data_IF_409164240421
#
_entry.id   IF_409164240421
#
_cell.length_a   1.000
_cell.length_b   1.000
_cell.length_c   1.000
_cell.angle_alpha   90.00
_cell.angle_beta   90.00
_cell.angle_gamma   90.00
#
_symmetry.space_group_name_H-M   'P 1'
#
loop_
_entity.id
_entity.type
_entity.pdbx_description
1 polymer ?
#
# COMPACT_ATOMS: atom_id res chain seq x y z
N UNK A 1 -14.21 51.95 7.05
CA UNK A 1 -12.99 50.60 6.54
C UNK A 1 -13.43 49.54 7.65
N UNK A 2 -13.90 48.52 6.41
CA UNK A 2 -14.63 47.19 7.38
C UNK A 2 -12.90 46.17 7.32
N UNK A 3 -13.03 46.01 8.42
CA UNK A 3 -11.95 44.74 8.73
C UNK A 3 -12.20 43.51 7.87
N UNK A 4 -11.11 43.26 7.10
CA UNK A 4 -11.01 42.17 6.21
C UNK A 4 -11.14 40.98 6.77
N UNK A 5 -10.98 39.81 5.79
CA UNK A 5 -11.31 38.46 6.13
C UNK A 5 -10.63 37.70 6.99
N UNK A 6 -9.12 38.86 7.35
CA UNK A 6 -8.20 37.40 8.25
C UNK A 6 -8.40 37.23 9.65
N UNK A 7 -9.38 37.87 9.94
CA UNK A 7 -9.72 37.71 11.50
C UNK A 7 -10.49 36.58 11.64
N UNK A 8 -11.37 36.19 10.74
CA UNK A 8 -11.96 35.25 10.79
C UNK A 8 -11.14 33.53 10.41
N UNK A 9 -10.46 33.86 9.52
CA UNK A 9 -10.01 32.72 9.43
C UNK A 9 -8.81 32.09 10.71
N UNK A 10 -7.93 32.74 11.25
CA UNK A 10 -7.39 33.32 11.95
C UNK A 10 -8.03 32.11 13.54
N UNK A 11 -9.19 33.34 13.73
CA UNK A 11 -9.91 32.22 14.82
C UNK A 11 -10.58 31.11 14.99
N UNK A 12 -10.82 31.15 13.46
CA UNK A 12 -11.52 29.25 12.92
C UNK A 12 -9.97 28.41 12.90
N UNK A 13 -8.84 28.89 12.77
CA UNK A 13 -7.63 27.71 12.82
C UNK A 13 -7.31 27.62 14.22
N UNK A 14 -7.37 28.54 15.13
CA UNK A 14 -6.48 27.81 16.82
C UNK A 14 -7.62 27.67 17.35
N UNK A 15 -9.42 27.53 17.02
CA UNK A 15 -10.36 26.84 17.55
C UNK A 15 -10.50 25.31 17.21
N UNK A 16 -9.87 25.57 15.90
CA UNK A 16 -9.47 24.18 15.76
C UNK A 16 -8.31 23.40 15.78
N UNK A 17 -6.88 23.80 16.00
CA UNK A 17 -5.94 23.67 16.98
C UNK A 17 -6.53 23.52 18.21
N UNK A 18 -7.13 24.54 18.86
CA UNK A 18 -7.55 24.00 20.22
C UNK A 18 -8.58 22.20 20.41
N UNK A 19 -9.61 22.40 19.42
CA UNK A 19 -10.64 21.07 19.61
C UNK A 19 -9.91 19.67 19.27
N UNK A 20 -8.41 19.68 18.53
CA UNK A 20 -7.51 18.72 18.10
C UNK A 20 -6.76 18.62 19.24
N UNK A 21 -5.99 19.67 19.96
CA UNK A 21 -5.64 18.97 21.66
C UNK A 21 -6.41 18.62 22.39
N UNK A 22 -7.57 18.81 22.34
CA UNK A 22 -8.41 18.00 23.51
C UNK A 22 -8.99 16.80 22.89
N UNK A 23 -8.70 15.98 21.38
CA UNK A 23 -9.47 15.37 21.53
C UNK A 23 -7.82 14.27 21.70
N UNK A 24 -6.24 14.72 21.89
CA UNK A 24 -5.45 13.81 21.75
C UNK A 24 -5.18 12.98 23.56
N UNK A 25 -4.59 12.55 23.50
CA UNK A 25 -4.37 11.58 25.27
C UNK A 25 -2.93 12.62 25.12
N UNK A 26 -2.80 12.60 26.77
CA UNK A 26 -1.65 13.45 27.06
C UNK A 26 -0.37 12.66 26.68
N UNK A 27 -0.27 11.09 26.17
CA UNK A 27 1.18 10.91 25.22
C UNK A 27 1.15 11.47 24.32
N UNK A 28 0.21 11.61 23.30
CA UNK A 28 0.29 11.41 21.96
C UNK A 28 1.21 13.34 21.71
N UNK A 29 0.71 14.21 22.58
CA UNK A 29 1.44 15.16 22.96
C UNK A 29 2.72 15.26 22.29
N UNK A 30 3.80 15.07 24.01
CA UNK A 30 4.88 14.35 23.62
C UNK A 30 5.69 13.72 22.29
N UNK A 31 5.29 13.03 22.04
CA UNK A 31 5.37 11.82 21.12
C UNK A 31 5.33 12.68 19.79
N UNK A 32 4.17 13.52 19.67
CA UNK A 32 4.39 14.16 18.30
C UNK A 32 5.66 15.34 18.21
N UNK A 33 5.63 15.82 19.36
CA UNK A 33 6.70 17.02 19.84
C UNK A 33 8.23 16.14 19.01
N UNK A 34 8.18 15.03 19.77
CA UNK A 34 9.53 14.11 19.48
C UNK A 34 10.14 14.07 18.03
N UNK A 35 8.62 13.10 17.57
CA UNK A 35 8.75 13.29 15.98
C UNK A 35 8.86 14.08 14.99
N UNK A 36 8.46 15.63 15.47
CA UNK A 36 8.60 16.91 14.54
C UNK A 36 10.33 16.83 15.00
N UNK A 37 10.69 17.34 16.20
CA UNK A 37 12.42 17.24 16.87
C UNK A 37 12.97 16.36 15.49
N UNK A 38 13.07 15.29 15.49
CA UNK A 38 13.50 14.23 14.89
C UNK A 38 13.87 14.16 13.84
N UNK A 39 12.68 14.53 12.92
CA UNK A 39 12.36 15.25 11.81
C UNK A 39 13.37 16.54 10.81
N UNK A 40 12.96 16.75 12.04
CA UNK A 40 13.72 18.76 11.42
C UNK A 40 15.97 18.06 11.89
N UNK A 41 15.95 17.62 12.87
CA UNK A 41 17.43 16.92 13.01
C UNK A 41 17.74 16.25 11.79
N UNK A 42 16.98 15.02 11.60
CA UNK A 42 17.10 14.44 10.17
C UNK A 42 17.21 14.96 9.14
N UNK A 43 16.64 16.11 8.65
CA UNK A 43 16.70 17.24 8.00
C UNK A 43 17.81 17.96 7.60
N UNK A 44 18.56 18.58 8.62
CA UNK A 44 19.53 19.58 8.54
C UNK A 44 20.83 18.63 9.21
N UNK A 45 21.10 17.34 9.76
CA UNK A 45 22.27 16.54 9.67
C UNK A 45 21.76 15.18 9.36
N UNK A 46 21.13 14.71 8.30
CA UNK A 46 20.98 13.48 7.82
C UNK A 46 22.16 11.95 8.27
N UNK A 47 21.75 11.62 8.91
CA UNK A 47 22.01 10.61 9.38
C UNK A 47 22.52 9.21 8.04
N UNK A 48 23.31 9.29 7.39
CA UNK A 48 24.11 8.19 6.45
C UNK A 48 23.87 7.06 7.26
N UNK A 49 22.84 6.22 7.26
CA UNK A 49 22.72 4.69 7.78
C UNK A 49 22.97 4.26 6.47
N UNK A 50 24.04 3.23 6.63
CA UNK A 50 24.71 2.11 5.48
C UNK A 50 23.60 1.34 5.82
N UNK A 51 22.94 0.69 4.65
CA UNK A 51 22.60 -0.99 4.54
C UNK A 51 23.51 -1.74 5.02
N UNK A 52 22.89 -2.57 6.35
CA UNK A 52 24.13 -3.73 6.13
C UNK A 52 24.00 -4.83 5.09
N UNK A 53 25.42 -5.59 4.90
CA UNK A 53 25.38 -6.71 3.89
C UNK A 53 23.96 -7.41 4.29
N UNK A 54 23.53 -8.04 2.64
CA UNK A 54 22.42 -9.19 3.27
C UNK A 54 23.36 -10.74 3.81
N UNK A 55 22.49 -11.39 4.85
CA UNK A 55 23.06 -12.68 5.19
C UNK A 55 22.17 -13.55 4.80
N UNK A 56 21.26 -13.94 3.82
CA UNK A 56 20.00 -14.50 3.27
C UNK A 56 20.06 -13.81 2.13
N UNK A 57 19.56 -14.84 1.19
CA UNK A 57 18.75 -14.36 -0.30
C UNK A 57 17.65 -14.16 0.51
N UNK A 58 16.73 -13.51 -0.54
CA UNK A 58 15.05 -13.27 -0.89
C UNK A 58 14.45 -14.94 -0.90
N UNK A 59 13.27 -14.34 -0.56
CA UNK A 59 12.42 -15.72 -0.02
C UNK A 59 12.31 -16.73 -1.44
N UNK A 60 11.87 -17.48 -1.86
CA UNK A 60 11.42 -18.59 -2.53
C UNK A 60 10.27 -18.84 -2.65
N UNK A 61 9.33 -19.05 -1.63
CA UNK A 61 8.02 -19.24 -1.55
C UNK A 61 7.27 -18.72 -1.81
N UNK A 62 6.60 -18.80 -2.61
CA UNK A 62 5.28 -17.70 -3.13
C UNK A 62 4.08 -18.08 -2.95
N UNK A 63 3.10 -17.06 -2.28
CA UNK A 63 1.91 -17.05 -1.65
C UNK A 63 1.02 -16.29 -3.13
N UNK A 64 1.25 -15.89 -4.26
CA UNK A 64 0.51 -15.58 -5.52
C UNK A 64 1.18 -16.49 -6.32
N UNK A 65 -0.28 -16.81 -7.30
CA UNK A 65 0.33 -18.18 -8.16
C UNK A 65 -0.92 -17.52 -9.30
N UNK A 66 -0.68 -18.09 -10.18
CA UNK A 66 -0.94 -17.68 -11.57
C UNK A 66 -2.08 -19.08 -11.95
N UNK A 67 -3.84 -19.10 -11.40
CA UNK A 67 -4.81 -19.88 -11.61
C UNK A 67 -4.76 -20.38 -12.49
N UNK A 68 -5.07 -22.10 -12.73
CA UNK A 68 -5.31 -23.01 -13.48
C UNK A 68 -6.33 -22.20 -14.54
N UNK A 69 -6.54 -22.06 -16.00
CA UNK A 69 -8.21 -22.16 -16.77
C UNK A 69 -8.26 -20.86 -16.55
N UNK A 70 -7.44 -19.59 -15.95
CA UNK A 70 -7.57 -18.14 -16.01
C UNK A 70 -7.74 -17.61 -17.83
N UNK A 71 -8.89 -17.38 -17.78
CA UNK A 71 -8.55 -16.31 -19.16
C UNK A 71 -7.68 -15.48 -19.63
N UNK A 72 -6.33 -15.30 -20.08
CA UNK A 72 -5.68 -14.75 -19.81
C UNK A 72 -5.87 -13.03 -20.94
N UNK A 73 -6.95 -12.84 -21.43
CA UNK A 73 -7.09 -11.63 -22.18
C UNK A 73 -7.53 -10.78 -22.04
N UNK A 74 -7.93 -10.31 -20.82
CA UNK A 74 -7.86 -9.19 -19.52
C UNK A 74 -6.95 -8.82 -19.38
N UNK A 75 -6.34 -9.86 -18.68
CA UNK A 75 -4.35 -9.36 -18.09
C UNK A 75 -3.53 -8.58 -19.22
N UNK A 76 -3.57 -9.04 -20.30
CA UNK A 76 -2.86 -9.16 -21.38
C UNK A 76 -3.10 -8.03 -22.13
N UNK A 77 -4.37 -7.56 -22.12
CA UNK A 77 -4.71 -6.23 -22.63
C UNK A 77 -4.70 -4.87 -21.92
N UNK A 78 -4.38 -5.00 -20.68
CA UNK A 78 -4.48 -3.79 -19.47
C UNK A 78 -2.72 -4.09 -19.53
N UNK A 79 -2.18 -4.70 -19.13
CA UNK A 79 -0.75 -4.93 -19.20
C UNK A 79 0.14 -4.16 -20.76
N UNK A 80 -0.97 -4.64 -21.91
CA UNK A 80 -0.56 -3.87 -22.94
C UNK A 80 -0.26 -2.35 -23.46
N UNK A 81 -1.34 -2.27 -22.57
CA UNK A 81 -1.89 -0.54 -22.02
C UNK A 81 -1.26 0.11 -21.81
N UNK A 82 -0.51 -0.22 -20.42
CA UNK A 82 0.40 0.27 -19.33
C UNK A 82 1.69 -0.09 -20.07
N UNK A 83 2.03 -1.26 -21.02
CA UNK A 83 3.67 -1.27 -21.68
C UNK A 83 3.45 -0.03 -22.89
N UNK A 84 2.91 -0.07 -23.60
CA UNK A 84 2.75 1.04 -24.40
C UNK A 84 2.42 2.88 -24.11
N UNK A 85 2.34 2.91 -22.41
CA UNK A 85 2.35 3.95 -22.11
C UNK A 85 1.38 4.73 -21.63
N UNK A 86 0.24 3.91 -21.71
CA UNK A 86 -1.45 4.40 -20.84
C UNK A 86 -1.62 3.67 -19.89
N UNK A 87 -1.93 4.77 -18.61
CA UNK A 87 -2.04 4.67 -17.17
C UNK A 87 -3.47 5.37 -17.00
N UNK A 88 -4.08 4.40 -16.06
CA UNK A 88 -5.63 4.92 -15.53
C UNK A 88 -5.04 5.13 -14.09
N UNK A 89 -5.76 5.93 -13.78
CA UNK A 89 -6.05 6.35 -11.93
C UNK A 89 -6.96 7.21 -11.68
N UNK A 90 -7.79 6.37 -10.88
CA UNK A 90 -9.00 6.62 -10.54
C UNK A 90 -9.73 7.23 -11.96
N UNK A 91 -10.58 8.15 -12.21
CA UNK A 91 -11.14 8.50 -13.52
C UNK A 91 -10.45 9.04 -14.75
N UNK A 92 -9.36 9.27 -14.45
CA UNK A 92 -8.38 9.64 -15.10
C UNK A 92 -7.29 8.54 -15.63
N UNK A 93 -7.40 8.86 -17.07
CA UNK A 93 -6.42 8.03 -18.40
C UNK A 93 -5.68 9.42 -18.60
N UNK A 94 -4.23 8.90 -18.66
CA UNK A 94 -3.54 9.39 -19.33
C UNK A 94 -2.21 8.82 -20.14
N UNK A 95 -2.60 8.93 -21.01
CA UNK A 95 -1.56 8.58 -22.69
C UNK A 95 -0.29 9.26 -22.55
N UNK A 96 -0.29 10.41 -22.40
CA UNK A 96 0.70 11.49 -23.33
C UNK A 96 1.27 12.67 -22.28
N UNK A 97 2.22 11.89 -21.46
CA UNK A 97 3.46 12.29 -20.86
C UNK A 97 4.29 12.28 -20.00
N UNK A 98 4.91 10.62 -20.34
CA UNK A 98 6.22 10.34 -19.42
C UNK A 98 5.80 8.71 -19.28
N UNK A 99 6.72 7.93 -20.05
CA UNK A 99 6.79 6.31 -19.91
C UNK A 99 8.33 6.45 -19.69
N UNK A 100 8.62 6.68 -18.56
CA UNK A 100 8.36 6.38 -16.88
C UNK A 100 7.83 7.68 -16.84
N UNK A 101 6.24 7.69 -15.80
CA UNK A 101 5.94 8.44 -15.11
C UNK A 101 6.59 9.74 -14.47
N UNK A 102 6.23 10.83 -14.55
CA UNK A 102 6.86 12.05 -13.96
C UNK A 102 6.33 11.53 -12.34
N UNK A 103 7.31 10.78 -11.39
CA UNK A 103 7.00 10.38 -10.28
C UNK A 103 6.32 11.46 -9.22
N UNK A 104 7.02 12.63 -9.54
CA UNK A 104 6.72 13.43 -8.32
C UNK A 104 5.92 14.81 -9.02
N UNK A 105 5.13 14.33 -10.36
CA UNK A 105 4.15 15.50 -10.36
C UNK A 105 2.57 14.78 -9.99
N UNK A 106 1.33 15.72 -9.67
CA UNK A 106 0.38 14.92 -9.87
C UNK A 106 -0.19 15.00 -11.32
N UNK A 107 -0.61 14.07 -11.63
CA UNK A 107 -1.16 13.45 -13.19
C UNK A 107 -2.71 14.70 -13.17
N UNK A 108 -3.22 14.89 -12.35
CA UNK A 108 -4.25 15.73 -12.34
C UNK A 108 -4.12 17.59 -12.41
N UNK A 109 -3.31 17.77 -11.99
CA UNK A 109 -3.20 19.38 -11.39
C UNK A 109 -1.71 19.76 -12.03
N UNK A 110 -0.90 18.45 -12.80
CA UNK A 110 0.12 18.89 -13.22
C UNK A 110 1.25 19.59 -12.36
N UNK A 111 1.00 19.92 -11.05
CA UNK A 111 1.82 20.68 -10.26
C UNK A 111 3.31 19.73 -9.60
N UNK A 112 4.22 19.97 -10.02
CA UNK A 112 5.59 19.24 -9.73
C UNK A 112 5.76 19.64 -7.86
N UNK A 113 5.83 18.56 -7.40
CA UNK A 113 6.00 18.22 -5.61
C UNK A 113 7.52 18.85 -5.36
N UNK A 114 8.05 19.49 -4.22
CA UNK A 114 9.02 19.58 -4.37
C UNK A 114 9.73 18.33 -3.39
N UNK A 115 11.02 17.72 -3.70
CA UNK A 115 11.97 16.55 -2.97
C UNK A 115 12.56 17.40 -1.69
N UNK A 116 11.50 17.95 -1.20
CA UNK A 116 12.32 18.35 0.45
C UNK A 116 12.16 17.40 1.19
N UNK A 117 12.57 16.95 2.42
CA UNK A 117 11.88 16.46 3.41
C UNK A 117 11.13 15.81 3.52
N UNK A 118 10.33 14.73 3.24
CA UNK A 118 9.33 14.18 2.95
C UNK A 118 8.27 14.13 4.29
N UNK A 119 8.85 14.10 5.30
CA UNK A 119 7.69 14.13 6.64
C UNK A 119 7.54 15.55 7.12
N UNK A 120 8.20 16.51 6.98
CA UNK A 120 8.00 17.95 6.58
C UNK A 120 7.46 18.66 6.14
N UNK A 121 7.12 18.24 4.98
CA UNK A 121 6.71 18.15 3.44
C UNK A 121 5.18 18.47 3.98
N UNK A 122 4.50 19.59 3.99
CA UNK A 122 2.76 19.36 4.22
C UNK A 122 2.46 19.55 2.38
N UNK A 123 2.02 18.31 2.78
CA UNK A 123 1.32 17.33 1.31
C UNK A 123 -0.21 17.36 1.52
N UNK A 124 -0.86 18.24 2.54
CA UNK A 124 -2.32 18.55 2.26
C UNK A 124 -2.28 20.20 1.56
N UNK A 125 -1.15 20.65 1.64
CA UNK A 125 -1.51 21.88 0.50
C UNK A 125 -1.20 21.78 -0.46
N UNK A 126 -2.15 22.07 -1.54
CA UNK A 126 -2.69 21.64 -2.99
C UNK A 126 -1.61 22.46 -3.97
N UNK A 127 -0.90 23.51 -3.55
CA UNK A 127 -0.72 25.10 -4.07
C UNK A 127 0.94 23.95 -3.94
N UNK A 128 1.38 23.38 -3.37
CA UNK A 128 2.70 22.78 -2.87
C UNK A 128 2.90 21.22 -4.13
N UNK A 129 2.54 20.47 -3.69
CA UNK A 129 1.94 19.12 -4.14
C UNK A 129 1.07 18.64 -5.24
N UNK A 130 -0.28 19.18 -5.66
CA UNK A 130 -1.51 19.06 -6.52
C UNK A 130 -2.63 18.53 -5.49
N UNK A 131 -2.79 17.61 -5.98
CA UNK A 131 -4.03 16.34 -5.35
C UNK A 131 -3.45 15.35 -5.44
N UNK A 132 -2.95 15.24 -3.92
CA UNK A 132 -1.91 14.51 -3.33
C UNK A 132 -2.28 12.62 -3.75
N UNK A 133 -3.85 12.94 -3.58
CA UNK A 133 -4.08 11.31 -4.12
C UNK A 133 -3.84 11.00 -5.00
N UNK A 134 -4.14 11.75 -6.48
CA UNK A 134 -3.78 11.45 -7.90
C UNK A 134 -2.02 11.13 -8.04
N UNK A 135 -1.29 12.20 -7.25
CA UNK A 135 0.18 11.78 -6.90
C UNK A 135 0.29 10.02 -6.57
N UNK A 136 -0.19 9.93 -5.38
CA UNK A 136 0.11 8.77 -4.31
C UNK A 136 -0.30 7.72 -5.36
N UNK A 137 -1.77 7.45 -5.87
CA UNK A 137 -2.08 6.49 -6.45
C UNK A 137 -0.96 6.17 -7.78
N UNK A 138 -0.54 7.01 -8.55
CA UNK A 138 0.88 5.95 -9.63
C UNK A 138 1.25 5.38 -8.94
N UNK A 139 2.53 6.50 -7.49
CA UNK A 139 3.11 5.81 -7.29
C UNK A 139 3.14 4.64 -5.75
N UNK A 140 1.82 3.83 -6.07
CA UNK A 140 1.46 3.04 -5.07
C UNK A 140 2.13 1.81 -5.96
N UNK A 141 2.05 1.59 -7.62
CA UNK A 141 2.95 0.90 -8.23
C UNK A 141 1.70 -0.48 -8.34
N UNK A 142 0.11 -0.32 -8.10
CA UNK A 142 -0.39 -0.79 -9.00
C UNK A 142 -0.15 -1.98 -10.19
N UNK A 143 0.29 -0.85 -11.35
CA UNK A 143 0.64 -0.99 -12.49
C UNK A 143 1.52 -1.84 -12.88
N UNK A 144 2.47 -1.80 -11.73
CA UNK A 144 3.98 -2.68 -11.61
C UNK A 144 3.57 -4.54 -11.32
N UNK A 145 2.45 -4.91 -10.72
CA UNK A 145 1.68 -6.03 -10.47
C UNK A 145 0.92 -6.32 -11.83
N UNK A 146 0.31 -5.58 -12.56
CA UNK A 146 -0.49 -6.07 -13.64
C UNK A 146 0.56 -5.81 -15.11
N UNK A 147 1.87 -5.61 -14.94
CA UNK A 147 2.98 -5.82 -15.91
C UNK A 147 3.53 -6.97 -15.43
N UNK A 148 3.56 -7.24 -14.21
CA UNK A 148 4.09 -9.04 -13.68
C UNK A 148 3.19 -10.32 -14.09
N UNK A 149 1.85 -9.68 -14.16
CA UNK A 149 1.13 -10.54 -14.50
C UNK A 149 0.89 -11.14 -16.16
N UNK A 150 0.89 -9.83 -16.59
CA UNK A 150 1.29 -9.85 -18.50
C UNK A 150 2.61 -10.74 -18.64
N UNK A 151 3.69 -10.63 -18.15
CA UNK A 151 5.00 -11.52 -18.26
C UNK A 151 4.44 -12.89 -17.96
N UNK A 152 3.57 -13.37 -16.36
CA UNK A 152 3.22 -14.46 -15.84
C UNK A 152 2.50 -15.17 -16.71
N UNK A 153 1.63 -14.51 -17.26
CA UNK A 153 0.42 -15.61 -18.37
C UNK A 153 0.96 -15.72 -19.93
N UNK A 154 2.16 -14.50 -20.34
CA UNK A 154 2.51 -15.08 -21.80
C UNK A 154 3.70 -15.30 -22.00
N UNK A 155 4.75 -14.82 -20.59
CA UNK A 155 5.74 -15.10 -21.11
C UNK A 155 6.95 -13.94 -21.94
N UNK A 156 5.81 -12.89 -22.16
CA UNK A 156 6.93 -11.73 -22.67
C UNK A 156 7.40 -11.00 -22.70
N UNK A 157 8.98 -11.18 -22.64
CA UNK A 157 9.79 -10.09 -22.36
C UNK A 157 9.68 -8.47 -22.10
N UNK A 158 8.76 -8.01 -23.19
CA UNK A 158 8.48 -6.35 -22.86
C UNK A 158 7.55 -5.74 -21.96
N UNK A 159 7.16 -7.00 -20.59
CA UNK A 159 6.54 -6.40 -19.78
C UNK A 159 7.60 -6.56 -18.52
N UNK A 160 8.60 -6.97 -18.48
CA UNK A 160 9.68 -6.85 -17.67
C UNK A 160 10.41 -5.86 -17.78
N UNK A 161 10.68 -5.57 -19.27
CA UNK A 161 11.40 -4.54 -19.78
C UNK A 161 10.63 -3.03 -19.00
N UNK A 162 9.07 -2.91 -19.27
CA UNK A 162 8.65 -1.74 -19.05
C UNK A 162 8.85 -1.48 -17.04
N UNK A 163 8.05 -2.61 -16.72
CA UNK A 163 8.42 -2.98 -15.19
C UNK A 163 9.60 -2.48 -14.77
N UNK A 164 10.98 -3.06 -15.07
CA UNK A 164 12.47 -2.12 -14.86
C UNK A 164 12.23 -1.07 -14.76
N UNK A 165 12.16 -0.56 -16.10
CA UNK A 165 12.35 1.05 -16.37
C UNK A 165 11.48 1.68 -15.52
N UNK A 166 10.11 1.67 -15.28
CA UNK A 166 9.45 2.33 -14.16
C UNK A 166 10.27 2.20 -13.06
N UNK A 167 9.84 0.72 -12.61
CA UNK A 167 10.77 0.85 -11.14
C UNK A 167 12.11 1.63 -10.78
N UNK A 168 13.01 1.09 -11.90
CA UNK A 168 14.88 1.80 -11.78
C UNK A 168 14.46 3.43 -11.64
N UNK A 169 13.24 4.35 -12.71
CA UNK A 169 13.09 5.52 -12.81
C UNK A 169 12.58 5.94 -11.51
N UNK A 170 11.57 5.48 -10.57
CA UNK A 170 11.00 5.67 -9.38
C UNK A 170 12.20 5.72 -8.19
N UNK A 171 12.72 4.59 -8.27
CA UNK A 171 14.01 5.09 -7.76
C UNK A 171 14.61 5.85 -7.52
N UNK A 172 15.13 6.67 -8.69
CA UNK A 172 16.01 7.49 -8.54
C UNK A 172 15.46 8.69 -8.66
N UNK A 173 13.90 8.65 -9.36
CA UNK A 173 13.11 10.32 -9.06
C UNK A 173 12.83 10.51 -7.50
N UNK A 174 12.68 9.22 -6.55
CA UNK A 174 11.93 9.69 -5.09
C UNK A 174 13.04 9.10 -4.37
N UNK A 175 14.48 9.21 -3.76
CA UNK A 175 15.18 9.72 -2.81
C UNK A 175 14.47 9.01 -1.67
N UNK A 176 14.99 8.05 -0.68
CA UNK A 176 14.50 8.00 0.39
C UNK A 176 14.61 9.26 1.52
N UNK A 177 13.51 9.27 2.11
CA UNK A 177 13.08 10.52 3.07
C UNK A 177 12.49 11.94 2.35
N UNK A 178 12.76 11.57 1.19
CA UNK A 178 12.51 12.82 0.24
C UNK A 178 11.19 13.26 -0.52
N UNK A 179 10.39 14.15 -0.46
CA UNK A 179 9.17 14.63 -1.67
C UNK A 179 7.89 13.53 -0.82
N UNK A 180 6.85 13.94 -1.86
CA UNK A 180 5.59 13.39 -1.15
C UNK A 180 5.54 12.01 -1.36
N UNK A 181 6.14 11.01 -1.90
CA UNK A 181 6.41 9.35 -1.79
C UNK A 181 6.93 8.93 -0.60
N UNK A 182 7.30 10.06 0.82
CA UNK A 182 8.13 9.42 1.87
C UNK A 182 7.43 10.48 3.07
N UNK A 183 6.42 11.16 3.07
CA UNK A 183 5.36 11.51 3.93
C UNK A 183 4.17 11.04 4.11
N UNK A 184 3.96 9.64 4.02
CA UNK A 184 3.53 8.76 4.44
C UNK A 184 4.06 6.89 4.44
N UNK A 185 4.07 6.72 5.61
CA UNK A 185 4.29 5.21 5.71
C UNK A 185 3.39 4.42 5.39
N UNK A 186 2.29 4.33 5.60
CA UNK A 186 0.95 3.74 4.54
C UNK A 186 1.54 3.24 3.19
N UNK A 187 1.55 4.72 2.21
CA UNK A 187 2.22 4.65 0.86
C UNK A 187 3.17 3.69 0.66
N UNK A 188 4.46 3.86 1.27
CA UNK A 188 5.41 2.82 1.20
C UNK A 188 5.01 1.31 1.63
N UNK A 189 4.28 1.41 2.60
CA UNK A 189 4.27 -0.30 2.55
C UNK A 189 3.16 -0.63 1.94
N UNK A 190 2.21 0.09 1.21
CA UNK A 190 1.50 -0.39 -0.16
C UNK A 190 2.50 -0.86 -1.51
N UNK A 191 3.25 0.11 -1.57
CA UNK A 191 4.28 0.16 -2.82
C UNK A 191 5.14 -1.37 -2.56
N UNK A 192 5.54 -2.01 -1.07
CA UNK A 192 6.07 -3.02 -0.19
C UNK A 192 5.07 -4.67 -0.66
N UNK A 193 3.65 -4.29 -0.56
CA UNK A 193 3.23 -5.14 -0.92
C UNK A 193 2.72 -5.40 -2.59
N UNK A 194 3.00 -4.17 -3.06
CA UNK A 194 2.61 -4.47 -4.76
C UNK A 194 3.96 -4.87 -5.15
N UNK A 195 5.14 -4.16 -4.82
CA UNK A 195 6.67 -4.81 -5.38
C UNK A 195 6.63 -6.88 -5.04
N UNK A 196 6.06 -6.88 -3.55
CA UNK A 196 6.13 -8.16 -3.29
C UNK A 196 5.74 -9.00 -4.73
N UNK A 197 4.23 -8.70 -4.26
CA UNK A 197 3.59 -9.16 -5.73
C UNK A 197 4.34 -9.48 -7.36
N UNK A 198 4.56 -8.42 -7.33
CA UNK A 198 5.46 -8.20 -8.74
C UNK A 198 6.59 -8.68 -9.08
N UNK A 199 7.65 -8.67 -7.79
CA UNK A 199 8.92 -9.98 -7.95
C UNK A 199 8.23 -11.27 -7.72
N UNK A 200 6.91 -11.65 -7.22
CA UNK A 200 7.35 -12.85 -7.41
C UNK A 200 6.19 -13.87 -8.87
N UNK A 201 5.66 -12.46 -9.10
CA UNK A 201 5.08 -13.15 -10.37
C UNK A 201 5.83 -12.80 -11.73
N UNK A 202 7.17 -11.84 -11.83
CA UNK A 202 7.91 -12.24 -12.37
C UNK A 202 9.34 -13.06 -12.56
N UNK A 203 9.05 -13.89 -11.67
CA UNK A 203 10.11 -14.88 -11.23
C UNK A 203 10.65 -15.21 -9.83
N UNK A 204 10.58 -14.22 -9.37
CA UNK A 204 11.37 -13.82 -8.28
C UNK A 204 12.59 -14.00 -8.20
N UNK A 205 14.22 -14.20 -7.14
CA UNK A 205 15.05 -14.12 -7.49
C UNK A 205 16.08 -14.25 -9.03
N UNK A 206 15.29 -15.21 -9.03
CA UNK A 206 15.47 -16.25 -11.17
C UNK A 206 14.47 -15.43 -11.92
N UNK A 207 13.66 -14.20 -12.08
CA UNK A 207 13.34 -13.40 -12.99
C UNK A 207 14.64 -12.88 -13.97
N UNK A 208 14.31 -13.18 -15.42
CA UNK A 208 14.72 -12.95 -16.88
C UNK A 208 15.94 -11.17 -16.53
N UNK A 209 15.21 -10.58 -15.73
CA UNK A 209 15.72 -9.12 -16.13
C UNK A 209 16.98 -8.86 -14.86
N UNK A 210 17.15 -10.71 -14.52
CA UNK A 210 18.47 -10.20 -13.79
C UNK A 210 19.58 -11.17 -13.92
N UNK A 211 19.77 -11.69 -15.15
CA UNK A 211 19.90 -12.51 -15.35
C UNK A 211 21.31 -11.68 -16.69
N UNK A 212 20.97 -10.65 -17.12
CA UNK A 212 21.20 -9.73 -18.34
C UNK A 212 22.38 -8.74 -17.47
N UNK A 213 23.21 -7.98 -18.22
CA UNK A 213 23.77 -6.65 -18.58
C UNK A 213 23.16 -5.77 -17.61
N UNK A 214 23.62 -5.29 -16.60
CA UNK A 214 22.95 -4.50 -15.53
C UNK A 214 22.11 -5.05 -14.62
N UNK A 215 21.68 -6.48 -15.01
CA UNK A 215 20.74 -7.38 -14.08
C UNK A 215 20.97 -7.52 -11.92
N UNK A 216 22.22 -7.81 -12.31
CA UNK A 216 22.90 -7.67 -10.44
C UNK A 216 22.56 -6.27 -10.09
N UNK A 217 23.13 -5.05 -11.10
CA UNK A 217 23.38 -3.69 -10.25
C UNK A 217 21.35 -3.50 -10.14
N UNK A 218 20.29 -3.92 -11.58
CA UNK A 218 19.00 -3.22 -10.73
C UNK A 218 18.33 -4.09 -9.39
N UNK A 219 19.17 -5.63 -9.28
CA UNK A 219 18.60 -6.23 -8.67
C UNK A 219 18.84 -5.61 -6.95
N UNK A 220 20.15 -5.37 -7.13
CA UNK A 220 20.87 -4.57 -5.88
C UNK A 220 20.46 -3.05 -5.69
N UNK A 221 19.88 -2.57 -6.47
CA UNK A 221 19.38 -1.02 -6.50
C UNK A 221 17.50 -1.22 -6.08
N UNK A 222 16.77 -2.21 -6.53
CA UNK A 222 15.93 -3.03 -6.00
C UNK A 222 15.58 -3.34 -4.09
N UNK A 223 16.65 -4.09 -4.01
CA UNK A 223 16.56 -4.80 -2.67
C UNK A 223 17.25 -3.60 -1.20
N UNK A 224 17.80 -2.66 -1.95
CA UNK A 224 18.33 -1.46 -1.14
C UNK A 224 17.15 -0.67 -0.96
N UNK A 225 16.39 -0.54 -2.11
CA UNK A 225 15.33 0.60 -1.54
C UNK A 225 14.13 -0.73 -1.15
N UNK A 226 13.90 -1.63 -0.96
CA UNK A 226 13.28 -2.95 -0.21
C UNK A 226 13.32 -1.94 1.18
N UNK A 227 14.93 -2.38 1.61
CA UNK A 227 15.54 -1.96 2.82
C UNK A 227 15.13 -0.72 3.56
N UNK A 228 15.06 0.33 2.65
CA UNK A 228 15.04 1.65 2.86
C UNK A 228 13.68 1.72 3.41
N UNK A 229 12.30 1.15 2.59
CA UNK A 229 11.07 1.51 3.13
C UNK A 229 10.54 0.55 4.27
N UNK A 230 11.27 -0.56 4.34
CA UNK A 230 11.07 -1.45 5.63
C UNK A 230 11.47 -0.54 6.68
N UNK A 231 12.91 0.38 6.44
CA UNK A 231 13.40 1.20 7.64
C UNK A 231 12.75 2.20 7.88
N UNK A 232 12.11 2.67 7.28
CA UNK A 232 10.95 3.88 7.00
C UNK A 232 9.93 3.51 7.86
N UNK A 233 9.32 2.54 7.23
CA UNK A 233 7.83 2.01 8.13
C UNK A 233 8.09 2.01 9.16
N UNK A 234 9.15 0.61 9.86
CA UNK A 234 9.29 0.49 11.30
C UNK A 234 9.72 1.85 12.08
N UNK A 235 10.52 2.82 11.40
CA UNK A 235 10.73 4.09 12.16
C UNK A 235 9.66 4.96 12.09
N UNK A 236 8.40 5.15 11.35
CA UNK A 236 7.34 5.87 10.98
C UNK A 236 5.81 5.27 11.69
N UNK A 237 6.09 4.04 11.76
CA UNK A 237 4.88 3.91 12.40
C UNK A 237 3.59 5.17 12.82
N UNK A 238 2.59 5.03 12.58
CA UNK A 238 1.42 5.69 13.04
C UNK A 238 0.79 5.05 14.43
N UNK A 239 0.63 6.51 14.92
CA UNK A 239 0.03 6.09 16.51
C UNK A 239 -0.50 6.83 16.80
N UNK A 240 -1.83 6.90 17.59
CA UNK A 240 -2.44 7.52 18.43
C UNK A 240 -3.64 7.75 17.50
N UNK A 241 -3.83 9.07 17.60
CA UNK A 241 -5.11 8.94 16.74
C UNK A 241 -4.94 8.62 15.42
N UNK A 242 -3.59 8.86 15.04
CA UNK A 242 -3.49 8.66 13.73
C UNK A 242 -3.46 7.06 13.32
N UNK A 243 -3.17 5.91 14.49
CA UNK A 243 -3.07 4.51 13.89
C UNK A 243 -4.44 3.85 12.75
N UNK A 244 -5.18 4.07 13.38
CA UNK A 244 -6.60 3.68 12.44
C UNK A 244 -6.29 2.95 10.98
N UNK A 245 -6.53 2.67 10.40
CA UNK A 245 -6.12 1.87 8.92
C UNK A 245 -4.55 1.92 8.76
N UNK A 246 -4.05 2.87 8.86
CA UNK A 246 -3.07 3.23 8.43
C UNK A 246 -1.82 2.30 9.36
N UNK A 247 -2.06 2.00 10.39
CA UNK A 247 -1.46 1.34 10.89
C UNK A 247 -1.50 -0.36 10.72
N UNK A 248 -2.16 -0.74 10.66
CA UNK A 248 -2.75 -1.79 9.66
C UNK A 248 -1.67 -2.05 8.82
N UNK A 249 -2.09 -1.00 7.62
CA UNK A 249 -1.65 -1.16 6.47
C UNK A 249 0.20 -0.93 6.14
N UNK A 250 0.21 -0.15 7.36
CA UNK A 250 2.19 -0.03 7.37
C UNK A 250 2.70 -1.38 7.82
N UNK A 251 1.81 -2.03 9.00
CA UNK A 251 2.16 -3.47 9.65
C UNK A 251 2.40 -4.72 8.80
N UNK A 252 1.07 -4.59 7.72
CA UNK A 252 1.06 -5.83 6.28
C UNK A 252 1.93 -5.72 5.74
N UNK A 253 2.49 -4.32 5.08
CA UNK A 253 3.52 -4.18 4.25
C UNK A 253 4.79 -4.34 4.32
N UNK A 254 5.11 -3.96 5.86
CA UNK A 254 6.41 -4.35 6.31
C UNK A 254 6.20 -5.80 6.84
N UNK A 255 5.79 -6.59 7.16
CA UNK A 255 4.93 -8.26 7.42
C UNK A 255 5.39 -8.95 6.20
N UNK A 256 4.65 -8.63 4.88
CA UNK A 256 4.65 -9.19 3.85
C UNK A 256 6.20 -8.84 3.06
N UNK A 257 6.88 -7.74 3.29
CA UNK A 257 8.41 -7.31 2.96
C UNK A 257 9.17 -8.07 3.50
N UNK A 258 8.81 -8.74 4.97
CA UNK A 258 9.66 -9.80 5.53
C UNK A 258 10.12 -10.56 5.41
N UNK A 259 8.95 -11.11 5.14
CA UNK A 259 8.47 -12.73 4.58
C UNK A 259 9.03 -12.63 3.15
N UNK A 260 8.76 -11.71 2.31
CA UNK A 260 9.58 -11.49 0.48
C UNK A 260 11.13 -11.60 0.51
N UNK A 261 11.46 -10.56 1.42
CA UNK A 261 12.71 -10.39 1.72
C UNK A 261 13.25 -10.58 2.56
N UNK A 262 13.60 -11.24 3.27
CA UNK A 262 14.28 -11.55 4.85
C UNK A 262 15.59 -11.15 4.65
N UNK A 263 16.42 -11.13 3.68
CA UNK A 263 18.03 -11.08 3.61
C UNK A 263 18.59 -10.28 4.68
N UNK A 264 18.09 -9.45 5.81
CA UNK A 264 18.46 -8.49 6.95
C UNK A 264 17.79 -9.52 8.43
N UNK A 265 19.08 -9.38 9.22
CA UNK A 265 18.05 -9.97 10.73
C UNK A 265 17.33 -8.58 11.05
N UNK A 266 17.23 -7.16 10.80
CA UNK A 266 16.82 -6.28 11.02
C UNK A 266 14.98 -6.40 10.63
N UNK A 267 15.60 -7.03 9.35
CA UNK A 267 14.06 -7.06 8.56
C UNK A 267 13.15 -8.02 9.16
N UNK A 268 13.89 -9.61 9.76
CA UNK A 268 13.08 -10.72 10.55
C UNK A 268 12.50 -9.71 11.38
N UNK A 269 13.50 -9.05 12.50
CA UNK A 269 12.81 -8.60 13.61
C UNK A 269 11.60 -7.78 13.60
N UNK A 270 11.64 -6.83 12.63
CA UNK A 270 10.63 -5.83 12.49
C UNK A 270 9.67 -6.86 11.45
N UNK A 271 9.31 -7.85 10.87
CA UNK A 271 8.34 -8.30 10.63
C UNK A 271 7.98 -9.13 12.02
N UNK A 272 8.29 -9.52 13.14
CA UNK A 272 7.79 -9.98 14.06
C UNK A 272 7.30 -9.10 14.80
N UNK A 273 7.50 -7.49 15.05
CA UNK A 273 6.70 -6.69 15.53
C UNK A 273 5.50 -6.05 14.55
N UNK A 274 5.43 -6.35 13.27
CA UNK A 274 4.71 -6.45 12.33
C UNK A 274 3.66 -7.20 12.32
N UNK A 275 3.79 -8.23 12.94
CA UNK A 275 2.82 -9.33 12.99
C UNK A 275 1.90 -9.53 13.90
N UNK A 276 3.03 -8.88 15.40
CA UNK A 276 2.04 -8.69 16.33
C UNK A 276 1.44 -7.39 16.59
N UNK A 277 1.77 -6.18 15.62
CA UNK A 277 0.79 -5.07 15.36
C UNK A 277 -0.81 -5.91 14.69
N UNK A 278 -0.42 -6.36 14.04
CA UNK A 278 -1.39 -6.98 12.97
C UNK A 278 -2.52 -7.56 13.66
N UNK A 279 -1.76 -8.50 14.72
CA UNK A 279 -2.68 -9.46 16.06
C UNK A 279 -3.54 -8.75 16.63
N UNK A 280 -2.88 -7.62 17.24
CA UNK A 280 -3.58 -6.36 18.16
C UNK A 280 -4.70 -5.56 17.28
N UNK A 281 -4.21 -5.14 16.27
CA UNK A 281 -4.88 -3.56 16.11
C UNK A 281 -6.13 -4.46 15.26
N UNK A 282 -5.93 -5.61 14.81
CA UNK A 282 -7.19 -6.58 14.02
C UNK A 282 -8.42 -6.58 14.97
N UNK A 283 -8.22 -7.11 16.28
CA UNK A 283 -8.75 -6.94 17.41
C UNK A 283 -9.40 -5.44 17.83
N UNK A 284 -8.46 -4.45 17.54
CA UNK A 284 -8.65 -3.47 18.99
C UNK A 284 -9.49 -2.14 17.71
N UNK A 285 -9.42 -2.37 16.62
CA UNK A 285 -9.88 -1.41 15.56
C UNK A 285 -11.56 -2.37 14.65
N UNK A 286 -11.19 -3.29 15.03
CA UNK A 286 -12.86 -3.70 14.48
C UNK A 286 -13.59 -4.03 15.84
N UNK A 287 -15.03 -4.32 16.04
CA UNK A 287 -16.15 -4.73 17.17
C UNK A 287 -16.28 -6.54 16.70
N UNK A 288 -16.30 -6.94 17.85
CA UNK A 288 -16.77 -8.79 18.19
C UNK A 288 -17.69 -9.20 16.80
N UNK A 289 -18.39 -8.02 16.08
CA UNK A 289 -19.19 -8.81 15.02
C UNK A 289 -18.78 -7.70 13.95
N UNK A 290 -17.38 -7.38 13.83
CA UNK A 290 -17.15 -7.15 12.69
C UNK A 290 -17.11 -6.22 11.62
N UNK A 291 -17.59 -5.04 12.32
CA UNK A 291 -17.63 -4.04 12.55
C UNK A 291 -16.68 -2.91 12.57
N UNK A 292 -16.00 -2.28 11.46
CA UNK A 292 -14.83 -0.97 11.84
C UNK A 292 -15.07 -0.16 12.81
N UNK A 293 -14.34 0.17 13.69
CA UNK A 293 -14.53 1.47 14.26
C UNK A 293 -14.47 2.39 13.83
N UNK A 294 -13.45 2.45 12.28
CA UNK A 294 -13.30 3.60 11.64
C UNK A 294 -15.22 4.16 11.13
N UNK A 295 -15.79 3.32 11.72
CA UNK A 295 -17.21 3.53 10.58
C UNK A 295 -17.37 3.99 9.25
N UNK A 296 -16.39 3.29 8.41
CA UNK A 296 -16.44 3.64 7.11
C UNK A 296 -16.60 2.34 6.38
N UNK A 297 -17.35 2.08 5.32
CA UNK A 297 -17.46 0.75 4.54
C UNK A 297 -16.41 0.90 3.68
N UNK A 298 -15.87 1.90 3.27
CA UNK A 298 -14.54 1.93 1.93
C UNK A 298 -13.47 1.32 3.35
N UNK A 299 -12.93 1.96 4.59
CA UNK A 299 -12.22 1.99 5.09
C UNK A 299 -12.30 0.20 5.44
N UNK A 300 -13.28 -0.32 6.02
CA UNK A 300 -13.35 -1.57 6.46
C UNK A 300 -12.66 -2.83 5.49
N UNK A 301 -13.08 -2.56 3.54
CA UNK A 301 -12.94 -2.92 2.73
C UNK A 301 -10.96 -2.61 2.61
N UNK A 302 -10.51 -1.58 2.44
CA UNK A 302 -9.13 -1.42 2.56
C UNK A 302 -8.47 -2.00 3.61
N UNK A 303 -8.86 -2.37 5.18
CA UNK A 303 -8.31 -2.85 6.17
C UNK A 303 -8.30 -4.35 5.88
N UNK A 304 -9.33 -5.04 5.41
CA UNK A 304 -9.77 -6.38 4.90
C UNK A 304 -8.63 -6.75 4.19
N UNK A 305 -8.50 -6.36 3.20
CA UNK A 305 -7.16 -6.71 2.25
C UNK A 305 -5.84 -6.33 2.57
N UNK A 306 -5.55 -5.59 3.78
CA UNK A 306 -4.28 -5.69 4.04
C UNK A 306 -4.43 -7.29 5.19
N UNK A 307 -5.65 -7.73 6.22
CA UNK A 307 -5.64 -8.30 6.87
C UNK A 307 -5.37 -9.73 6.54
N UNK A 308 -6.22 -9.52 4.79
CA UNK A 308 -6.43 -11.27 4.35
C UNK A 308 -4.84 -11.62 3.42
N UNK A 309 -4.67 -10.71 2.87
CA UNK A 309 -3.18 -10.54 2.44
C UNK A 309 -1.96 -10.93 3.59
N UNK A 310 -2.02 -10.19 4.27
CA UNK A 310 -0.83 -11.04 5.22
C UNK A 310 -1.03 -12.53 6.22
N UNK A 311 -2.30 -12.72 5.92
CA UNK A 311 -2.84 -14.50 6.07
C UNK A 311 -2.45 -15.09 5.05
N UNK A 312 -2.76 -14.96 3.94
CA UNK A 312 -2.12 -15.73 2.87
C UNK A 312 -0.93 -15.60 2.62
N UNK A 313 0.00 -14.67 3.11
CA UNK A 313 1.69 -14.52 2.78
C UNK A 313 2.05 -15.16 4.09
N UNK A 314 1.54 -15.15 5.34
CA UNK A 314 1.78 -15.71 6.18
C UNK A 314 2.01 -17.71 5.97
N UNK A 315 0.72 -17.86 5.61
CA UNK A 315 0.37 -18.89 5.34
C UNK A 315 1.02 -19.77 4.46
N UNK A 316 1.68 -19.57 3.22
CA UNK A 316 2.63 -19.84 2.44
C UNK A 316 3.99 -19.98 3.46
N UNK A 317 4.36 -19.10 4.38
CA UNK A 317 5.52 -19.01 4.97
C UNK A 317 5.14 -20.21 6.61
N UNK A 318 4.62 -20.99 6.46
CA UNK A 318 3.79 -22.03 7.69
C UNK A 318 4.15 -21.11 8.91
N UNK A 319 3.67 -19.76 9.01
CA UNK A 319 3.76 -18.57 10.03
C UNK A 319 2.05 -18.43 10.13
N UNK A 320 1.73 -18.71 11.35
CA UNK A 320 0.44 -18.58 11.63
C UNK A 320 -0.17 -17.33 12.15
N UNK A 321 -1.16 -16.72 12.27
CA UNK A 321 -1.90 -15.82 12.71
C UNK A 321 -2.48 -16.67 14.21
N UNK A 322 -3.30 -15.97 14.99
CA UNK A 322 -4.27 -16.11 16.05
C UNK A 322 -5.09 -16.75 15.48
N UNK A 323 -5.60 -17.69 15.90
CA UNK A 323 -7.28 -18.17 15.97
C UNK A 323 -8.17 -16.41 16.25
N UNK A 324 -7.73 -15.52 16.59
CA UNK A 324 -8.52 -14.25 17.35
C UNK A 324 -8.48 -13.40 16.12
N UNK A 325 -7.37 -13.43 15.80
CA UNK A 325 -7.02 -12.97 13.99
C UNK A 325 -7.85 -13.72 13.19
N UNK A 326 -7.71 -14.94 13.07
CA UNK A 326 -8.75 -15.35 11.80
C UNK A 326 -10.54 -15.28 12.23
N UNK A 327 -10.45 -15.63 13.09
CA UNK A 327 -12.00 -15.04 13.82
C UNK A 327 -12.42 -13.84 13.58
N UNK A 328 -11.88 -12.50 13.53
CA UNK A 328 -12.21 -11.45 13.27
C UNK A 328 -12.07 -10.83 11.71
N UNK A 329 -11.44 -11.66 10.81
CA UNK A 329 -11.44 -11.66 9.74
C UNK A 329 -12.33 -12.14 9.27
N UNK A 330 -13.10 -13.00 9.82
CA UNK A 330 -14.56 -13.84 9.20
C UNK A 330 -16.01 -12.99 9.67
N UNK A 331 -15.34 -12.31 10.69
CA UNK A 331 -16.40 -11.49 11.37
C UNK A 331 -16.98 -10.28 10.58
N UNK A 332 -15.84 -9.45 10.11
CA UNK A 332 -16.10 -8.29 9.10
C UNK A 332 -15.91 -9.16 7.68
N UNK A 333 -15.96 -10.26 7.17
CA UNK A 333 -16.30 -9.96 6.21
C UNK A 333 -17.93 -10.85 5.73
N UNK A 334 -18.58 -11.52 7.13
CA UNK A 334 -20.28 -11.75 7.62
C UNK A 334 -20.42 -10.62 7.42
N UNK A 335 -19.77 -9.43 8.13
CA UNK A 335 -20.34 -7.79 8.35
C UNK A 335 -20.24 -7.26 6.91
N UNK A 336 -19.52 -7.23 6.05
CA UNK A 336 -19.46 -6.85 4.86
C UNK A 336 -20.53 -7.15 3.46
N UNK A 337 -20.67 -8.84 4.05
CA UNK A 337 -21.83 -9.82 3.46
C UNK A 337 -23.18 -9.44 3.78
N UNK A 338 -23.83 -8.86 4.83
CA UNK A 338 -24.83 -8.79 5.29
C UNK A 338 -25.12 -7.18 5.37
N UNK A 339 -24.37 -6.12 4.75
CA UNK A 339 -24.34 -4.92 4.35
C UNK A 339 -24.88 -5.11 2.56
N UNK A 340 -24.92 -5.89 2.25
CA UNK A 340 -24.28 -6.06 0.73
C UNK A 340 -25.42 -6.13 0.12
N UNK A 341 -26.15 -5.77 -0.92
CA UNK A 341 -27.36 -5.75 -1.42
C UNK A 341 -27.09 -7.41 -2.42
N UNK A 342 -28.66 -7.60 -3.24
CA UNK A 342 -28.22 -8.46 -4.41
C UNK A 342 -27.67 -8.26 -5.47
N UNK A 343 -27.01 -7.11 -5.55
CA UNK A 343 -26.65 -6.76 -6.75
C UNK A 343 -24.83 -6.48 -6.72
N UNK A 344 -24.66 -6.71 -5.16
CA UNK A 344 -23.83 -6.56 -4.89
C UNK A 344 -22.83 -5.26 -4.33
N UNK A 345 -23.86 -4.13 -4.33
CA UNK A 345 -23.75 -2.92 -3.88
C UNK A 345 -23.47 -2.94 -1.99
N UNK A 346 -23.01 -1.69 -2.05
CA UNK A 346 -22.62 -1.44 -0.15
C UNK A 346 -23.03 -0.48 -0.26
N UNK A 347 -23.39 -0.05 1.25
CA UNK A 347 -23.77 1.51 1.72
C UNK A 347 -22.96 2.40 1.52
N UNK A 348 -22.89 3.44 1.11
CA UNK A 348 -21.84 4.36 1.28
C UNK A 348 -21.81 5.52 2.50
N UNK A 349 -21.53 4.52 3.54
CA UNK A 349 -21.38 4.75 5.11
C UNK A 349 -19.77 5.27 5.06
N UNK A 350 -19.68 6.80 5.65
CA UNK A 350 -18.55 7.28 6.12
C UNK A 350 -17.73 7.77 5.22
N UNK A 351 -16.58 8.09 4.88
CA UNK A 351 -15.61 8.80 3.89
C UNK A 351 -15.05 7.51 3.29
N UNK A 352 -14.87 7.98 2.17
CA UNK A 352 -14.62 7.61 1.09
C UNK A 352 -13.12 7.76 -0.01
N UNK A 353 -12.52 7.26 -0.40
CA UNK A 353 -10.97 7.58 -0.94
C UNK A 353 -10.75 6.65 -2.11
N UNK A 354 -11.17 6.06 -2.63
CA UNK A 354 -11.23 4.49 -3.87
C UNK A 354 -10.10 4.22 -3.33
N UNK A 355 -9.58 4.06 -2.14
CA UNK A 355 -8.40 3.19 -2.06
C UNK A 355 -8.34 1.76 -2.52
N UNK A 356 -7.25 1.12 -3.12
CA UNK A 356 -6.80 -0.01 -3.47
C UNK A 356 -5.35 -0.49 -3.00
N UNK A 357 -5.20 -1.83 -2.30
CA UNK A 357 -4.03 -2.26 -1.93
C UNK A 357 -3.42 -2.72 -3.11
N UNK A 358 -3.74 -3.29 -3.81
CA UNK A 358 -3.58 -4.01 -5.13
C UNK A 358 -4.24 -4.52 -6.41
N UNK A 359 -4.11 -4.36 -7.68
CA UNK A 359 -4.92 -4.61 -8.73
C UNK A 359 -4.92 -5.97 -9.32
N UNK A 360 -5.33 -6.95 -8.47
CA UNK A 360 -5.01 -8.56 -9.13
C UNK A 360 -5.94 -8.86 -10.03
N UNK A 361 -7.46 -7.99 -9.89
CA UNK A 361 -8.36 -8.77 -11.23
C UNK A 361 -8.25 -7.81 -11.81
N UNK A 362 -8.41 -7.95 -13.57
CA UNK A 362 -8.45 -7.21 -14.56
C UNK A 362 -10.42 -7.56 -15.04
N UNK A 363 -10.88 -8.09 -14.66
CA UNK A 363 -12.14 -8.04 -15.03
C UNK A 363 -13.03 -6.86 -15.33
N UNK A 364 -13.86 -6.59 -16.29
CA UNK A 364 -14.31 -5.68 -16.16
C UNK A 364 -15.62 -5.16 -15.31
N UNK A 365 -15.87 -6.70 -14.73
CA UNK A 365 -17.01 -7.01 -13.85
C UNK A 365 -16.47 -7.14 -12.34
N UNK A 366 -15.34 -6.75 -12.28
CA UNK A 366 -14.45 -6.85 -10.80
C UNK A 366 -15.26 -6.10 -9.88
N UNK A 367 -15.60 -6.88 -8.73
CA UNK A 367 -16.14 -5.99 -7.42
C UNK A 367 -14.66 -6.28 -6.34
N UNK A 368 -14.83 -5.21 -5.60
CA UNK A 368 -13.78 -5.30 -4.59
C UNK A 368 -14.43 -6.00 -3.86
N UNK A 369 -15.67 -5.82 -2.93
CA UNK A 369 -16.14 -6.25 -2.32
C UNK A 369 -16.65 -8.24 -2.17
N UNK A 370 -17.22 -8.64 -3.58
CA UNK A 370 -17.37 -9.54 -3.89
C UNK A 370 -16.02 -10.62 -3.68
N UNK A 371 -14.94 -9.80 -4.48
CA UNK A 371 -13.44 -10.30 -4.37
C UNK A 371 -13.36 -11.10 -2.87
N UNK A 372 -13.36 -9.96 -1.95
CA UNK A 372 -13.07 -10.08 -0.56
C UNK A 372 -14.28 -11.66 0.01
N UNK A 373 -15.04 -11.29 0.08
CA UNK A 373 -16.35 -12.67 -0.01
C UNK A 373 -15.73 -14.24 -0.42
N UNK A 374 -15.46 -14.02 -2.00
CA UNK A 374 -14.94 -15.12 -2.42
C UNK A 374 -13.59 -15.83 -2.13
N UNK A 375 -12.80 -15.08 -1.46
CA UNK A 375 -11.47 -15.18 -0.74
C UNK A 375 -12.02 -15.95 0.76
N UNK A 376 -12.82 -15.04 1.45
CA UNK A 376 -13.66 -15.46 2.77
C UNK A 376 -14.06 -17.11 2.65
N UNK A 377 -15.11 -17.37 1.77
CA UNK A 377 -15.98 -18.53 1.39
C UNK A 377 -15.06 -19.67 1.05
N UNK A 378 -13.46 -19.31 0.69
CA UNK A 378 -12.40 -20.60 0.52
C UNK A 378 -12.06 -20.65 1.98
N UNK A 379 -11.26 -19.07 1.91
CA UNK A 379 -10.35 -19.38 3.70
C UNK A 379 -11.38 -20.16 4.71
N UNK A 380 -12.63 -19.66 4.52
CA UNK A 380 -13.51 -20.38 6.27
C UNK A 380 -14.82 -21.37 5.80
N UNK A 381 -14.58 -22.16 4.70
CA UNK A 381 -15.80 -23.00 4.06
C UNK A 381 -16.88 -22.15 4.44
N UNK A 382 -17.01 -21.08 4.48
CA UNK A 382 -18.52 -20.69 4.26
C UNK A 382 -19.37 -20.22 3.03
N UNK A 383 -20.54 -21.35 3.16
CA UNK A 383 -21.38 -21.47 2.03
C UNK A 383 -22.52 -20.05 2.06
N UNK A 384 -22.22 -18.62 2.88
CA UNK A 384 -23.17 -17.77 3.08
C UNK A 384 -22.54 -16.90 2.31
N UNK A 385 -20.99 -16.67 2.32
CA UNK A 385 -20.34 -15.71 1.80
C UNK A 385 -19.97 -16.11 0.64
N UNK A 386 -19.87 -17.33 0.16
CA UNK A 386 -19.72 -18.02 -1.81
C UNK A 386 -21.09 -17.70 -2.37
N UNK A 387 -22.34 -17.76 -1.49
CA UNK A 387 -23.57 -17.17 -2.50
C UNK A 387 -23.33 -15.82 -2.52
N UNK A 388 -23.29 -15.06 -1.68
CA UNK A 388 -23.05 -13.28 -1.89
C UNK A 388 -22.05 -13.21 -2.62
N UNK A 389 -20.40 -13.90 -2.98
CA UNK A 389 -19.65 -13.53 -3.89
C UNK A 389 -20.07 -14.25 -4.77
N UNK A 390 -20.56 -14.82 -5.39
CA UNK A 390 -21.43 -15.34 -6.58
C UNK A 390 -20.14 -16.51 -7.83
N UNK A 391 -19.46 -15.23 -7.72
CA UNK A 391 -18.40 -16.00 -8.68
C UNK A 391 -17.18 -15.48 -7.88
N UNK A 392 -15.41 -16.33 -8.57
CA UNK A 392 -14.49 -16.01 -8.21
C UNK A 392 -14.20 -15.12 -9.25
N UNK A 393 -13.02 -14.00 -9.13
CA UNK A 393 -12.52 -13.32 -9.92
C UNK A 393 -10.90 -13.57 -10.39
#
# INVERSE_FOLDING_TARGET
MPAGPFSATFGQTLRWRFNRLRCMSPAELPYRAARLIAAHVESIAPRRRSIPPMDRGPWSRRWVHVPEGLDPAPYVAEADRIASGALTIFALSFADGGSPPRWNRDPKTGVEAPLTTGKLLDYRDRRLVGDIKYLWEVNRHLHLVTLAQGYALTREPRYLRVLKEHLESWIRACPKGRGPNWCSALEAAIRLINWSIAWQLSGGAAAPFFAGSGGADFKRLWLDSVYEHARFIHGYFSRHSSANNHLIGEAAGLYIAGLTWPCWPRVRDWRRVAQQILEREALLQSSTDGVSLEQAVCYQQFVLDFLLLALLAGRSADERFSAAYEQRLAAMLVCLASIMDAGGNVPMIGDADDGAVTRLAQSPDFSTYRSLLASGAILFGSGELKAKAGKLD
#
